data_IF_766184111342
#
_entry.id   IF_766184111342
#
_cell.length_a   1.000
_cell.length_b   1.000
_cell.length_c   1.000
_cell.angle_alpha   90.00
_cell.angle_beta   90.00
_cell.angle_gamma   90.00
#
_symmetry.space_group_name_H-M   'P 1'
#
loop_
_entity.id
_entity.type
_entity.pdbx_description
1 polymer ?
#
# COMPACT_ATOMS: atom_id res chain seq x y z
N UNK A 1 -0.50 11.67 8.52
CA UNK A 1 -0.14 11.23 7.42
C UNK A 1 -1.36 10.81 5.98
N UNK A 2 -1.04 11.57 5.22
CA UNK A 2 -2.02 12.17 4.70
C UNK A 2 -1.45 11.09 3.26
N UNK A 3 -0.24 11.03 2.62
CA UNK A 3 0.08 10.44 1.79
C UNK A 3 0.35 8.83 1.37
N UNK A 4 0.03 8.40 2.01
CA UNK A 4 -0.03 6.72 1.81
C UNK A 4 -1.41 6.09 1.85
N UNK A 5 -2.79 7.05 1.86
CA UNK A 5 -3.81 7.13 1.69
C UNK A 5 -4.37 6.60 0.27
N UNK A 6 -3.58 6.34 -0.71
CA UNK A 6 -4.23 6.02 -2.13
C UNK A 6 -4.43 4.96 -2.69
N UNK A 7 -3.96 3.50 -1.72
CA UNK A 7 -4.34 2.42 -1.74
C UNK A 7 -6.19 2.34 -1.48
N UNK A 8 -6.59 2.42 -0.89
CA UNK A 8 -8.11 2.35 -1.21
C UNK A 8 -8.52 2.66 -2.07
N UNK A 9 -8.08 4.27 -2.59
CA UNK A 9 -8.82 4.78 -4.00
C UNK A 9 -8.79 3.95 -5.43
N UNK A 10 -7.05 3.10 -5.22
CA UNK A 10 -7.12 2.48 -6.42
C UNK A 10 -7.56 1.64 -6.78
N UNK A 11 -7.54 0.77 -5.09
CA UNK A 11 -8.40 -0.71 -5.27
C UNK A 11 -9.99 -0.42 -5.34
N UNK A 12 -10.55 0.59 -4.95
CA UNK A 12 -11.99 0.52 -5.94
C UNK A 12 -12.11 0.69 -7.05
N UNK A 13 -11.19 1.62 -7.72
CA UNK A 13 -11.25 1.29 -9.15
C UNK A 13 -10.98 0.09 -10.17
N UNK A 14 -10.04 -0.70 -9.18
CA UNK A 14 -9.28 -1.79 -10.17
C UNK A 14 -9.82 -2.88 -10.01
N UNK A 15 -10.39 -3.13 -8.81
CA UNK A 15 -11.13 -4.32 -8.37
C UNK A 15 -12.56 -4.74 -9.11
N UNK A 16 -13.38 -3.70 -9.47
CA UNK A 16 -14.39 -3.84 -10.43
C UNK A 16 -13.98 -4.28 -11.67
N UNK A 17 -13.32 -3.96 -12.34
CA UNK A 17 -12.71 -3.73 -13.89
C UNK A 17 -12.16 -5.74 -13.68
N UNK A 18 -12.40 -6.75 -12.66
CA UNK A 18 -12.04 -8.10 -12.62
C UNK A 18 -10.59 -8.55 -13.41
N UNK A 19 -9.49 -7.67 -13.30
CA UNK A 19 -8.04 -7.64 -13.71
C UNK A 19 -7.82 -9.31 -12.79
N UNK A 20 -6.94 -9.88 -14.06
CA UNK A 20 -5.54 -10.70 -12.91
C UNK A 20 -5.14 -10.53 -11.67
N UNK A 21 -5.18 -11.49 -11.26
CA UNK A 21 -4.16 -11.16 -9.92
C UNK A 21 -2.85 -10.56 -10.46
N UNK A 22 -2.26 -10.98 -11.05
CA UNK A 22 -0.89 -10.77 -11.75
C UNK A 22 -0.79 -9.12 -12.14
N UNK A 23 -1.78 -8.68 -12.87
CA UNK A 23 -1.77 -7.22 -13.57
C UNK A 23 -2.39 -6.24 -12.77
N UNK A 24 -3.26 -7.07 -11.59
CA UNK A 24 -3.58 -5.91 -10.64
C UNK A 24 -2.98 -5.49 -9.60
N UNK A 25 -1.81 -6.38 -9.24
CA UNK A 25 -0.35 -6.59 -8.47
C UNK A 25 0.77 -5.73 -9.16
N UNK A 26 0.72 -6.09 -10.19
CA UNK A 26 1.92 -5.41 -11.32
C UNK A 26 1.19 -3.84 -11.29
N UNK A 27 -0.24 -3.14 -11.68
CA UNK A 27 -0.86 -2.46 -12.25
C UNK A 27 -0.67 -1.16 -10.95
N UNK A 28 -0.78 -1.87 -9.68
CA UNK A 28 -0.53 -1.51 -8.15
C UNK A 28 0.33 -0.93 -7.93
N UNK A 29 1.70 -1.85 -8.44
CA UNK A 29 2.88 -1.65 -7.54
C UNK A 29 3.36 -0.59 -8.80
N UNK A 30 3.33 -0.78 -10.09
CA UNK A 30 4.19 0.61 -10.90
C UNK A 30 3.29 1.84 -10.52
N UNK A 31 2.19 2.09 -10.48
CA UNK A 31 1.25 3.40 -9.98
C UNK A 31 2.01 4.01 -8.67
N UNK A 32 2.01 3.09 -7.82
CA UNK A 32 3.03 3.65 -6.41
C UNK A 32 4.00 3.98 -6.35
N UNK A 33 4.86 3.23 -7.60
CA UNK A 33 6.45 3.11 -8.01
C UNK A 33 6.58 4.61 -8.55
N UNK A 34 5.94 4.40 -9.31
CA UNK A 34 6.27 5.87 -10.08
C UNK A 34 5.65 7.13 -8.83
N UNK A 35 4.57 6.96 -8.43
CA UNK A 35 4.16 7.92 -7.91
C UNK A 35 5.57 7.98 -6.36
N UNK A 36 5.99 7.37 -5.79
CA UNK A 36 7.01 6.93 -4.92
C UNK A 36 8.65 7.77 -5.69
N UNK A 37 8.90 7.52 -6.79
CA UNK A 37 9.93 7.88 -7.60
C UNK A 37 9.76 9.68 -7.60
N UNK A 38 8.87 10.05 -8.46
CA UNK A 38 8.65 11.58 -8.52
C UNK A 38 8.85 12.05 -7.18
N UNK A 39 8.35 11.36 -6.17
CA UNK A 39 8.50 11.90 -4.52
C UNK A 39 10.19 11.96 -4.10
N UNK A 40 11.09 11.08 -4.58
CA UNK A 40 11.99 10.48 -4.40
C UNK A 40 12.82 11.70 -3.92
N UNK A 41 13.08 12.31 -5.42
CA UNK A 41 13.82 13.23 -5.31
C UNK A 41 14.12 14.59 -4.70
N UNK A 42 12.88 14.82 -4.62
CA UNK A 42 12.24 16.31 -3.38
C UNK A 42 12.61 15.77 -2.37
N UNK A 43 12.34 14.73 -1.50
CA UNK A 43 12.64 13.95 -0.58
C UNK A 43 13.90 14.23 0.02
N UNK A 44 14.84 13.61 -0.91
CA UNK A 44 16.14 13.69 -1.15
C UNK A 44 16.74 15.19 -0.41
N UNK A 45 16.33 15.98 -1.24
CA UNK A 45 16.90 17.09 -1.42
C UNK A 45 16.81 17.73 -0.20
N UNK A 46 15.36 17.73 0.93
CA UNK A 46 14.68 17.90 1.75
C UNK A 46 15.71 17.13 3.45
N UNK A 47 16.35 15.92 3.15
CA UNK A 47 16.39 15.33 3.89
C UNK A 47 17.85 15.56 4.46
N UNK A 48 17.87 15.66 5.51
CA UNK A 48 19.21 16.16 6.41
C UNK A 48 19.72 14.38 7.02
N UNK A 49 21.03 14.43 6.61
CA UNK A 49 21.71 12.82 6.86
C UNK A 49 21.60 12.82 9.09
N UNK A 50 21.11 11.83 9.19
CA UNK A 50 21.24 11.51 11.15
C UNK A 50 21.42 10.17 11.27
N UNK A 51 21.81 10.09 12.62
CA UNK A 51 21.57 8.57 13.02
C UNK A 51 20.46 7.81 12.89
N UNK A 52 19.21 8.58 13.21
CA UNK A 52 17.90 7.32 13.09
C UNK A 52 18.16 6.75 11.79
N UNK A 53 17.99 7.41 10.76
CA UNK A 53 17.79 7.53 9.19
C UNK A 53 18.78 6.62 8.43
N UNK A 54 20.16 6.53 9.57
CA UNK A 54 21.57 5.73 8.81
C UNK A 54 20.84 3.77 9.66
N UNK A 55 20.24 4.07 11.05
CA UNK A 55 19.70 2.59 11.45
C UNK A 55 18.30 2.55 10.55
N UNK A 56 17.07 3.33 10.13
CA UNK A 56 16.65 2.82 9.48
C UNK A 56 16.78 2.58 7.77
N UNK A 57 17.45 3.29 7.48
CA UNK A 57 17.70 2.50 6.19
C UNK A 57 18.94 0.94 6.13
N UNK A 58 19.72 0.77 7.39
CA UNK A 58 20.32 -0.39 7.23
C UNK A 58 18.83 -1.34 7.82
N UNK A 59 18.08 -1.17 8.54
CA UNK A 59 16.88 -2.00 8.81
C UNK A 59 16.06 -2.39 7.26
N UNK A 60 15.94 -1.57 6.71
CA UNK A 60 15.30 -1.14 5.36
C UNK A 60 15.86 -2.44 4.02
N UNK A 61 17.10 -2.27 4.47
CA UNK A 61 17.92 -3.12 3.68
C UNK A 61 17.90 -4.74 3.72
N UNK A 62 17.41 -4.86 4.78
CA UNK A 62 16.79 -6.51 4.69
C UNK A 62 15.36 -6.88 4.76
N UNK A 63 14.65 -6.02 5.29
CA UNK A 63 13.48 -5.35 5.47
C UNK A 63 12.65 -5.45 3.94
N UNK A 64 13.15 -4.59 3.31
CA UNK A 64 13.01 -4.34 1.96
C UNK A 64 12.54 -5.81 0.91
N UNK A 65 13.94 -6.67 0.73
CA UNK A 65 13.96 -7.95 -0.13
C UNK A 65 13.43 -9.22 0.60
N UNK A 66 13.30 -9.33 1.64
CA UNK A 66 12.38 -10.27 2.38
C UNK A 66 10.71 -9.94 2.68
N UNK A 67 10.44 -8.71 2.95
CA UNK A 67 9.02 -8.19 2.41
C UNK A 67 8.40 -8.63 0.73
N UNK A 68 9.35 -7.96 -0.28
CA UNK A 68 9.06 -8.73 -1.56
C UNK A 68 9.12 -9.78 -1.96
N UNK A 69 9.99 -10.84 -1.35
CA UNK A 69 10.31 -12.03 -1.78
C UNK A 69 8.80 -12.88 -0.52
N UNK A 70 8.32 -12.69 -0.15
CA UNK A 70 7.47 -13.26 0.61
C UNK A 70 6.12 -12.44 0.33
N UNK A 71 5.72 -12.02 -0.77
CA UNK A 71 4.53 -10.93 -0.85
C UNK A 71 4.59 -11.79 -2.47
N UNK A 72 5.56 -12.20 -3.37
CA UNK A 72 5.58 -12.83 -4.37
C UNK A 72 5.13 -14.63 -4.30
N UNK A 73 5.79 -14.86 -3.09
CA UNK A 73 5.33 -16.39 -2.81
C UNK A 73 3.74 -16.53 -2.58
N UNK A 74 3.04 -15.30 -1.26
CA UNK A 74 2.25 -15.29 -0.96
C UNK A 74 1.13 -15.44 -2.63
N UNK A 75 1.39 -13.97 -3.53
CA UNK A 75 0.55 -13.73 -4.04
C UNK A 75 0.52 -15.01 -5.20
N UNK A 76 1.75 -15.93 -5.44
CA UNK A 76 1.64 -17.46 -5.81
C UNK A 76 0.71 -18.26 -5.17
N UNK A 77 0.46 -18.67 -4.07
CA UNK A 77 -0.03 -19.24 -3.42
C UNK A 77 -1.41 -18.95 -3.19
N UNK A 78 -2.06 -17.76 -2.90
CA UNK A 78 -3.42 -17.20 -3.46
C UNK A 78 -3.95 -17.39 -4.18
N UNK A 79 -5.47 -18.01 -4.99
CA UNK A 79 -6.09 -17.96 -5.67
C UNK A 79 -7.15 -15.92 -5.85
N UNK A 80 -7.02 -16.07 -7.40
CA UNK A 80 -7.98 -15.02 -7.41
C UNK A 80 -8.72 -14.46 -6.70
N UNK A 81 -9.67 -15.45 -6.49
CA UNK A 81 -10.97 -15.53 -5.95
C UNK A 81 -10.78 -15.16 -4.03
N UNK A 82 -9.52 -15.52 -3.97
CA UNK A 82 -8.71 -15.40 -2.53
C UNK A 82 -8.37 -13.99 -2.08
N UNK A 83 -7.68 -13.44 -3.48
CA UNK A 83 -6.87 -12.62 -3.57
C UNK A 83 -8.32 -11.12 -3.50
N UNK A 84 -9.13 -11.58 -4.39
CA UNK A 84 -10.59 -10.43 -4.84
C UNK A 84 -11.52 -10.24 -3.03
N UNK A 85 -11.72 -11.32 -2.37
CA UNK A 85 -12.19 -11.45 -1.02
C UNK A 85 -11.41 -10.87 -0.20
N UNK A 86 -10.21 -10.87 -0.07
CA UNK A 86 -9.40 -10.05 0.83
C UNK A 86 -9.67 -8.67 0.26
N UNK A 87 -9.14 -8.33 -0.25
CA UNK A 87 -9.24 -7.15 -0.82
C UNK A 87 -10.24 -6.52 -0.86
N UNK A 88 -11.83 -6.54 -0.69
CA UNK A 88 -13.17 -6.08 -0.64
C UNK A 88 -13.85 -6.43 0.74
N UNK A 89 -12.88 -7.26 1.62
CA UNK A 89 -13.28 -7.32 2.92
C UNK A 89 -11.72 -6.45 3.73
N UNK A 90 -11.46 -6.31 3.35
CA UNK A 90 -10.39 -5.20 4.00
C UNK A 90 -11.13 -3.88 3.81
N UNK A 91 -11.26 -3.54 2.55
CA UNK A 91 -11.90 -2.12 2.08
C UNK A 91 -13.85 -2.20 2.85
N UNK A 92 -14.04 -2.92 2.99
CA UNK A 92 -15.64 -2.79 3.97
C UNK A 92 -14.79 -2.65 5.14
N UNK A 93 -14.03 -3.36 5.89
CA UNK A 93 -13.76 -2.91 7.67
C UNK A 93 -13.34 -1.38 7.46
N UNK A 94 -12.26 -1.25 6.07
CA UNK A 94 -11.90 0.43 6.57
C UNK A 94 -12.89 0.99 6.22
N UNK A 95 -14.33 1.18 5.84
CA UNK A 95 -15.03 1.73 5.13
C UNK A 95 -15.87 2.17 6.67
N UNK A 96 -16.13 1.02 7.30
CA UNK A 96 -16.93 0.84 8.41
C UNK A 96 -16.00 1.84 9.54
N UNK A 97 -14.77 1.12 9.73
CA UNK A 97 -13.82 2.12 10.47
C UNK A 97 -13.75 3.80 10.07
N UNK A 98 -13.70 4.10 8.87
CA UNK A 98 -13.79 5.35 8.21
C UNK A 98 -15.23 6.34 8.87
N UNK A 99 -16.78 5.53 8.96
CA UNK A 99 -17.34 5.71 8.88
C UNK A 99 -18.03 6.17 10.39
N UNK A 100 -17.23 5.00 11.05
CA UNK A 100 -17.30 5.28 12.75
C UNK A 100 -16.40 6.61 12.96
N UNK A 101 -14.96 6.53 12.85
CA UNK A 101 -14.49 8.14 12.73
C UNK A 101 -14.93 9.26 12.68
N UNK A 102 -15.86 9.27 11.16
CA UNK A 102 -16.13 10.62 10.84
C UNK A 102 -17.38 10.42 11.90
N UNK A 103 -18.39 9.76 12.49
CA UNK A 103 -19.93 9.79 13.23
C UNK A 103 -19.11 10.91 14.98
N UNK A 104 -18.13 9.49 14.96
CA UNK A 104 -18.09 10.35 16.41
C UNK A 104 -17.43 11.34 16.78
N UNK A 105 -16.24 11.73 15.63
CA UNK A 105 -15.80 12.95 15.49
C UNK A 105 -16.81 14.45 15.42
N UNK A 106 -17.92 13.83 15.01
CA UNK A 106 -19.08 14.67 14.85
C UNK A 106 -19.75 15.03 16.23
N UNK A 107 -19.85 14.10 17.05
CA UNK A 107 -20.80 14.07 18.62
C UNK A 107 -19.69 14.70 19.30
N UNK A 108 -18.39 14.59 19.24
CA UNK A 108 -17.73 15.37 20.48
C UNK A 108 -17.11 16.82 19.99
#
# INVERSE_FOLDING_TARGET
>A
MVAHSGGPPLAMYLLPLGLNKEVYAGTTSLFFTVGNATKALPWLLLAKPNADLAVLMAICLLAIPSGVTLGWRLQGILDQRQVYRACYGLLVLVALKLLWDGVSGFLV
#
